data_IF_305603689828
#
_entry.id   IF_305603689828
#
_cell.length_a   1.000
_cell.length_b   1.000
_cell.length_c   1.000
_cell.angle_alpha   90.00
_cell.angle_beta   90.00
_cell.angle_gamma   90.00
#
_symmetry.space_group_name_H-M   'P 1'
#
loop_
_entity.id
_entity.type
_entity.pdbx_description
1 polymer ?
#
# COMPACT_ATOMS: atom_id res chain seq x y z
N UNK A 1 13.36 0.05 17.89
CA UNK A 1 12.63 -0.46 17.79
C UNK A 1 10.91 -0.09 18.47
N UNK A 2 10.04 -0.55 17.60
CA UNK A 2 8.97 -0.54 18.04
C UNK A 2 8.02 -1.61 18.22
N UNK A 3 7.53 -2.04 19.37
CA UNK A 3 7.15 -3.33 19.96
C UNK A 3 6.18 -3.52 20.03
N UNK A 4 5.00 -4.75 20.08
CA UNK A 4 3.49 -4.86 19.85
C UNK A 4 3.00 -4.28 20.95
N UNK A 5 3.74 -3.95 21.73
CA UNK A 5 3.06 -2.97 23.18
C UNK A 5 2.99 -2.09 22.46
N UNK A 6 4.04 -1.56 21.92
CA UNK A 6 3.89 -0.16 21.46
C UNK A 6 2.67 0.46 20.02
N UNK A 7 2.69 -0.62 19.49
CA UNK A 7 1.42 -0.83 18.60
C UNK A 7 -0.04 -0.30 19.34
N UNK A 8 -0.13 -1.30 20.32
CA UNK A 8 -1.54 -1.61 20.70
C UNK A 8 -1.75 -0.42 21.47
N UNK A 9 -0.57 0.80 22.30
CA UNK A 9 -0.55 2.05 22.97
C UNK A 9 -0.95 2.81 21.49
N UNK A 10 -0.39 3.25 20.87
CA UNK A 10 -0.83 3.59 18.94
C UNK A 10 -2.03 3.50 18.90
N UNK A 11 -3.06 2.33 18.85
CA UNK A 11 -4.04 2.10 18.42
C UNK A 11 -5.33 2.60 19.75
N UNK A 12 -4.63 2.36 20.56
CA UNK A 12 -5.98 3.00 21.67
C UNK A 12 -5.28 4.50 21.72
N UNK A 13 -4.41 4.96 21.55
CA UNK A 13 -4.36 6.39 21.17
C UNK A 13 -5.08 7.22 20.42
N UNK A 14 -4.93 6.40 19.11
CA UNK A 14 -5.81 6.69 18.28
C UNK A 14 -7.53 6.93 18.24
N UNK A 15 -8.00 5.77 18.96
CA UNK A 15 -9.12 5.43 19.38
C UNK A 15 -9.78 6.71 20.17
N UNK A 16 -8.66 6.64 21.26
CA UNK A 16 -9.15 7.88 22.04
C UNK A 16 -9.30 9.50 21.29
N UNK A 17 -8.08 9.81 20.47
CA UNK A 17 -8.60 10.78 19.56
C UNK A 17 -9.84 11.12 18.53
N UNK A 18 -10.00 9.51 18.06
CA UNK A 18 -11.59 10.29 17.42
C UNK A 18 -12.34 9.69 18.37
N UNK A 19 -12.80 9.32 19.68
CA UNK A 19 -13.64 9.33 20.61
C UNK A 19 -14.35 10.92 21.03
N UNK A 20 -13.06 11.90 20.90
CA UNK A 20 -12.99 13.30 21.10
C UNK A 20 -12.87 14.25 20.20
N UNK A 21 -13.13 13.81 18.68
CA UNK A 21 -13.03 14.24 17.55
C UNK A 21 -14.60 14.80 17.43
N UNK A 22 -14.88 15.89 17.03
CA UNK A 22 -16.28 16.46 16.75
C UNK A 22 -16.46 16.04 15.32
N UNK A 23 -17.65 15.97 14.57
CA UNK A 23 -18.41 15.36 13.52
C UNK A 23 -17.84 15.80 12.30
N UNK A 24 -17.01 17.20 12.11
CA UNK A 24 -16.92 17.46 10.76
C UNK A 24 -15.44 17.20 10.59
N UNK A 25 -14.45 16.62 11.62
CA UNK A 25 -13.05 15.87 11.58
C UNK A 25 -13.35 14.68 11.80
N UNK A 26 -14.33 13.73 12.00
CA UNK A 26 -14.59 12.41 11.88
C UNK A 26 -14.94 12.58 10.79
N UNK A 27 -15.58 13.11 9.70
CA UNK A 27 -16.42 13.28 8.48
C UNK A 27 -14.87 13.20 7.74
N UNK A 28 -13.96 13.98 8.07
CA UNK A 28 -12.74 14.48 7.30
C UNK A 28 -12.15 12.98 7.35
N UNK A 29 -11.54 12.38 8.58
CA UNK A 29 -10.85 11.11 8.90
C UNK A 29 -11.58 10.07 8.32
N UNK A 30 -12.98 9.58 7.87
CA UNK A 30 -13.66 8.81 7.03
C UNK A 30 -13.24 9.16 5.71
N UNK A 31 -12.91 9.99 5.10
CA UNK A 31 -13.03 10.44 3.89
C UNK A 31 -11.55 10.18 3.59
N UNK A 32 -10.55 10.45 4.36
CA UNK A 32 -8.93 9.97 4.74
C UNK A 32 -8.74 8.52 4.54
N UNK A 33 -9.69 7.99 5.28
CA UNK A 33 -9.43 6.65 5.31
C UNK A 33 -10.29 6.13 4.13
N UNK A 34 -11.08 6.18 3.65
CA UNK A 34 -11.60 5.87 1.94
C UNK A 34 -10.61 6.33 1.12
N UNK A 35 -10.57 7.59 0.83
CA UNK A 35 -9.21 7.43 0.06
C UNK A 35 -7.96 6.51 0.17
N UNK A 36 -7.33 6.81 1.03
CA UNK A 36 -5.90 5.32 1.57
C UNK A 36 -6.65 4.11 0.80
N UNK A 37 -7.64 3.95 1.52
CA UNK A 37 -7.93 2.69 0.83
C UNK A 37 -8.40 2.34 -0.68
N UNK A 38 -9.10 3.09 -0.94
CA UNK A 38 -8.94 3.57 -2.63
C UNK A 38 -7.71 3.22 -3.09
N UNK A 39 -6.72 4.00 -3.08
CA UNK A 39 -5.18 3.99 -3.70
C UNK A 39 -4.64 2.56 -3.27
N UNK A 40 -4.80 2.55 -1.83
CA UNK A 40 -4.04 0.76 -1.61
C UNK A 40 -4.49 -0.12 -2.82
N UNK A 41 -6.10 -0.15 -2.98
CA UNK A 41 -6.48 -0.85 -3.69
C UNK A 41 -6.01 -0.82 -5.50
N UNK A 42 -5.59 0.45 -5.99
CA UNK A 42 -5.15 0.13 -7.24
C UNK A 42 -4.04 -0.05 -6.75
N UNK A 43 -3.14 0.35 -5.68
CA UNK A 43 -1.14 -0.16 -6.28
C UNK A 43 -1.49 -1.54 -6.15
N UNK A 44 -2.42 -2.80 -5.38
CA UNK A 44 -2.50 -3.99 -5.17
C UNK A 44 -3.00 -4.55 -6.52
N UNK A 45 -3.57 -4.15 -7.15
CA UNK A 45 -4.23 -4.20 -8.88
C UNK A 45 -2.89 -3.79 -9.63
N UNK A 46 -2.24 -2.98 -9.85
CA UNK A 46 -1.25 -2.41 -10.33
C UNK A 46 -0.25 -3.71 -10.32
N UNK A 47 0.31 -3.82 -9.10
CA UNK A 47 1.12 -5.37 -8.58
C UNK A 47 0.76 -6.26 -8.84
N UNK A 48 -0.63 -6.82 -9.15
CA UNK A 48 -1.41 -7.97 -10.12
C UNK A 48 -1.11 -8.29 -10.98
N UNK A 49 -1.08 -6.96 -12.20
CA UNK A 49 -0.90 -6.54 -13.40
C UNK A 49 0.63 -6.98 -13.58
N UNK A 50 1.18 -6.64 -12.92
CA UNK A 50 2.97 -6.64 -12.94
C UNK A 50 3.41 -8.46 -12.89
N UNK A 51 2.45 -9.10 -11.66
CA UNK A 51 2.91 -10.17 -11.40
C UNK A 51 2.23 -11.24 -12.79
N UNK A 52 1.28 -10.84 -13.60
CA UNK A 52 0.17 -11.99 -14.33
C UNK A 52 1.23 -11.48 -15.39
N UNK A 53 2.16 -10.28 -15.83
CA UNK A 53 3.10 -10.23 -17.06
C UNK A 53 4.33 -11.10 -16.69
N UNK A 54 4.79 -11.00 -15.84
CA UNK A 54 5.81 -11.43 -15.09
C UNK A 54 5.90 -14.00 -15.28
N UNK A 55 3.99 -13.89 -14.72
CA UNK A 55 3.91 -15.00 -15.08
C UNK A 55 3.73 -15.57 -16.26
N UNK A 56 3.22 -14.40 -17.28
CA UNK A 56 2.90 -14.82 -19.04
C UNK A 56 4.63 -14.83 -19.55
N UNK A 57 5.27 -14.09 -19.00
CA UNK A 57 7.16 -14.55 -19.60
C UNK A 57 7.75 -15.69 -18.94
N UNK A 58 7.20 -16.22 -18.02
CA UNK A 58 8.01 -17.21 -17.36
C UNK A 58 7.55 -18.63 -18.16
N UNK A 59 6.18 -18.38 -18.51
CA UNK A 59 5.21 -19.13 -19.19
C UNK A 59 5.59 -19.93 -20.87
N UNK A 60 5.94 -18.40 -21.59
CA UNK A 60 6.19 -18.75 -22.91
C UNK A 60 7.72 -18.41 -23.20
N UNK A 61 8.56 -17.73 -22.00
CA UNK A 61 10.32 -17.89 -22.39
C UNK A 61 11.11 -18.46 -21.42
N UNK A 62 10.05 -19.03 -20.49
CA UNK A 62 11.26 -19.22 -19.07
C UNK A 62 11.78 -18.02 -18.48
N UNK A 63 12.17 -17.99 -17.09
CA UNK A 63 12.82 -17.14 -16.03
C UNK A 63 14.17 -16.99 -16.40
N UNK A 64 14.77 -16.18 -16.75
CA UNK A 64 16.12 -15.29 -16.94
C UNK A 64 16.83 -14.76 -15.68
N UNK A 65 17.81 -15.32 -14.83
CA UNK A 65 18.42 -14.28 -13.77
C UNK A 65 18.40 -12.22 -14.09
N UNK A 66 18.62 -12.32 -15.34
CA UNK A 66 18.61 -10.65 -15.79
C UNK A 66 17.14 -10.35 -16.21
N UNK A 67 16.60 -11.37 -15.89
CA UNK A 67 14.78 -10.51 -16.47
C UNK A 67 14.35 -9.11 -15.23
N UNK A 68 14.20 -8.64 -16.05
CA UNK A 68 13.76 -7.15 -15.69
C UNK A 68 12.09 -7.37 -15.72
N UNK A 69 11.50 -7.44 -14.35
CA UNK A 69 9.84 -7.12 -14.29
C UNK A 69 9.43 -5.90 -14.57
N UNK A 70 8.60 -5.77 -15.75
CA UNK A 70 7.51 -4.41 -15.66
C UNK A 70 7.43 -3.82 -14.93
N UNK A 71 8.15 -2.35 -15.19
CA UNK A 71 7.73 -1.07 -14.42
C UNK A 71 6.43 -0.74 -14.73
N UNK A 72 5.70 -0.69 -14.07
CA UNK A 72 3.94 -0.01 -13.45
C UNK A 72 3.90 1.04 -12.68
N UNK A 73 4.47 1.69 -11.74
CA UNK A 73 4.65 2.70 -10.72
C UNK A 73 5.51 3.84 -11.32
N UNK A 74 5.69 5.33 -11.02
CA UNK A 74 6.67 5.72 -10.45
C UNK A 74 7.75 5.85 -9.40
N UNK A 75 7.20 4.56 -9.07
CA UNK A 75 7.96 4.70 -7.69
C UNK A 75 8.96 2.90 -8.10
N UNK A 76 8.65 2.99 -9.36
CA UNK A 76 9.53 1.43 -10.02
C UNK A 76 10.64 2.57 -10.73
N UNK A 77 11.00 3.51 -10.44
CA UNK A 77 12.01 4.29 -10.98
C UNK A 77 12.61 3.89 -9.85
N UNK A 78 14.33 3.74 -10.26
CA UNK A 78 15.63 3.72 -8.76
C UNK A 78 15.39 5.11 -8.24
N UNK A 79 14.70 5.01 -7.50
CA UNK A 79 15.06 6.55 -6.93
C UNK A 79 16.00 6.67 -5.92
N UNK A 80 17.17 7.20 -6.50
CA UNK A 80 18.28 7.50 -5.34
C UNK A 80 17.89 8.43 -4.52
N UNK A 81 17.69 7.68 -3.34
CA UNK A 81 17.29 9.06 -2.07
C UNK A 81 18.69 9.29 -1.72
#
# INVERSE_FOLDING_TARGET
MSTLKDLNKHLFDQLDRLAKADKDSLDSEVKRAQTIQGISAEIIKAHTTQLDAVKLVAQYKGLNQDQQVPRIALGDMDVEV
#
